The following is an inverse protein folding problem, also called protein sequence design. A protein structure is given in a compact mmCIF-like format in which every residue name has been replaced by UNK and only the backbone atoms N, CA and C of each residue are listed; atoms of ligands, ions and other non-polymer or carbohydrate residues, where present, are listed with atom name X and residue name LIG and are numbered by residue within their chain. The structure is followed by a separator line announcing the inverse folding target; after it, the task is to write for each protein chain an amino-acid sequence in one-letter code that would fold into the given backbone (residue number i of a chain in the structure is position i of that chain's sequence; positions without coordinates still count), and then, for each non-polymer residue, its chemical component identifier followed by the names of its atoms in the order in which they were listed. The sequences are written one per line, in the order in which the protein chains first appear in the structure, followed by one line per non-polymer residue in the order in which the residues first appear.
data_IF_862573468289
#
_entry.id   IF_862573468289
#
_cell.length_a   1.000
_cell.length_b   1.000
_cell.length_c   1.000
_cell.angle_alpha   90.00
_cell.angle_beta   90.00
_cell.angle_gamma   90.00
#
_symmetry.space_group_name_H-M   'P 1'
#
loop_
_entity.id
_entity.type
_entity.pdbx_description
1 polymer ?
#
# COMPACT_ATOMS: atom_id res chain seq x y z
N UNK A 1 -2.01 -21.28 -1.05
CA UNK A 1 -2.96 -21.28 -1.22
C UNK A 1 -3.24 -19.50 -1.10
N UNK A 2 -4.10 -18.19 -1.98
CA UNK A 2 -3.95 -17.48 -0.99
C UNK A 2 -5.17 -16.71 -0.29
N UNK A 3 -4.81 -15.82 0.52
CA UNK A 3 -5.63 -15.70 2.17
C UNK A 3 -7.34 -15.08 1.31
N UNK A 4 -8.11 -15.02 1.64
CA UNK A 4 -9.31 -14.46 1.19
C UNK A 4 -9.48 -13.52 1.26
N UNK A 5 -9.94 -13.24 -0.28
CA UNK A 5 -9.93 -11.71 -0.53
C UNK A 5 -10.78 -10.99 0.04
N UNK A 6 -11.77 -11.42 1.64
CA UNK A 6 -12.60 -10.30 2.53
C UNK A 6 -11.62 -9.51 3.22
N UNK A 7 -10.80 -9.39 3.40
CA UNK A 7 -10.18 -8.47 4.77
C UNK A 7 -9.53 -7.42 4.14
N UNK A 8 -9.09 -7.15 3.10
CA UNK A 8 -7.88 -6.83 2.02
C UNK A 8 -9.04 -5.24 1.42
N UNK A 9 -10.08 -5.87 0.67
CA UNK A 9 -10.84 -5.22 -0.14
C UNK A 9 -11.96 -4.65 1.18
N UNK A 10 -12.38 -4.91 1.85
CA UNK A 10 -13.07 -4.71 2.96
C UNK A 10 -11.84 -2.74 3.67
N UNK A 11 -10.37 -3.19 3.72
CA UNK A 11 -9.75 -2.04 3.99
C UNK A 11 -9.49 -1.20 2.90
N UNK A 12 -9.37 -1.68 1.55
CA UNK A 12 -9.32 -0.58 0.31
C UNK A 12 -10.72 0.40 0.05
N UNK A 13 -12.28 -0.35 0.28
CA UNK A 13 -13.18 0.16 0.25
C UNK A 13 -13.27 1.25 1.50
N UNK A 14 -12.88 1.02 2.17
CA UNK A 14 -13.35 1.79 3.64
C UNK A 14 -11.98 3.14 3.54
N UNK A 15 -11.12 2.67 2.97
CA UNK A 15 -9.63 3.76 2.23
C UNK A 15 -10.20 4.87 0.83
N UNK A 16 -11.59 4.11 0.75
CA UNK A 16 -11.92 4.89 -0.43
C UNK A 16 -11.18 4.60 -2.04
N UNK A 17 -10.34 3.68 -2.08
CA UNK A 17 -10.17 3.13 -3.37
C UNK A 17 -11.04 2.58 -4.26
N UNK A 18 -11.34 3.12 -5.60
CA UNK A 18 -12.13 2.69 -6.35
C UNK A 18 -11.49 1.13 -6.72
N UNK A 19 -12.79 0.39 -6.72
CA UNK A 19 -12.75 -1.20 -6.71
C UNK A 19 -11.87 -1.22 -8.18
N UNK A 20 -12.01 -0.75 -9.45
CA UNK A 20 -11.07 -0.86 -10.55
C UNK A 20 -9.54 -0.61 -10.30
N UNK A 21 -9.31 -0.27 -9.06
CA UNK A 21 -7.73 -0.28 -8.79
C UNK A 21 -7.20 -1.11 -7.71
N UNK A 22 -8.13 -2.05 -7.45
CA UNK A 22 -8.25 -3.06 -6.36
C UNK A 22 -6.71 -4.01 -6.62
N UNK A 23 -6.81 -4.69 -7.60
CA UNK A 23 -5.92 -5.35 -8.81
C UNK A 23 -4.57 -4.55 -8.40
N UNK A 24 -4.11 -3.16 -8.85
CA UNK A 24 -3.05 -2.38 -8.70
C UNK A 24 -2.35 -2.45 -6.94
N UNK A 25 -3.27 -2.07 -6.15
CA UNK A 25 -3.47 -2.00 -4.67
C UNK A 25 -2.75 -3.49 -3.99
N UNK A 26 -3.23 -4.26 -4.74
CA UNK A 26 -3.17 -6.09 -4.12
C UNK A 26 -1.78 -6.58 -5.00
N UNK A 27 -1.62 -6.06 -5.84
CA UNK A 27 -0.46 -6.36 -7.05
C UNK A 27 1.33 -5.79 -5.83
N UNK A 28 0.95 -4.21 -5.56
CA UNK A 28 2.16 -3.28 -4.66
C UNK A 28 2.62 -3.83 -3.48
N UNK A 29 0.86 -3.61 -2.64
CA UNK A 29 0.97 -3.87 -1.08
C UNK A 29 1.39 -5.11 -0.75
N UNK A 30 0.81 -6.15 -1.87
CA UNK A 30 1.74 -7.58 -1.55
C UNK A 30 2.95 -7.53 -1.43
N UNK A 31 3.81 -6.51 -2.78
CA UNK A 31 5.09 -6.94 -2.75
C UNK A 31 5.92 -6.17 -1.63
N UNK A 32 5.32 -4.93 -1.14
CA UNK A 32 6.15 -4.08 -0.25
C UNK A 32 5.92 -4.78 1.03
N UNK A 33 4.73 -5.37 1.45
CA UNK A 33 4.26 -5.67 3.10
C UNK A 33 4.29 -6.79 3.16
N UNK A 34 4.01 -8.16 2.49
CA UNK A 34 2.93 -9.02 2.20
C UNK A 34 1.25 -8.87 2.65
N UNK A 35 0.79 -7.61 2.83
CA UNK A 35 -0.49 -7.34 3.77
C UNK A 35 -0.28 -7.05 5.22
N UNK A 36 1.34 -7.05 5.58
CA UNK A 36 1.33 -7.27 6.97
C UNK A 36 1.03 -5.44 7.21
N UNK A 37 0.38 -5.16 7.68
CA UNK A 37 0.47 -3.60 8.70
C UNK A 37 1.15 -3.72 9.79
N UNK A 38 1.77 -4.04 10.27
CA UNK A 38 3.32 -4.00 11.04
C UNK A 38 4.51 -4.72 10.39
N UNK A 39 4.70 -4.78 9.28
CA UNK A 39 5.65 -4.65 8.23
C UNK A 39 6.40 -3.55 8.55
N UNK A 40 7.85 -3.95 9.02
CA UNK A 40 9.10 -3.75 9.24
C UNK A 40 10.47 -4.25 8.39
N UNK A 41 10.97 -3.07 7.31
CA UNK A 41 11.94 -3.38 6.83
C UNK A 41 13.29 -2.94 7.97
N UNK A 42 13.91 -4.28 8.44
CA UNK A 42 15.17 -3.81 9.28
C UNK A 42 16.58 -3.06 8.72
N UNK A 43 16.54 -3.28 7.27
CA UNK A 43 17.55 -2.77 6.42
C UNK A 43 17.37 -1.53 5.85
N UNK A 44 16.44 -0.95 6.23
CA UNK A 44 15.95 0.36 5.15
C UNK A 44 15.14 1.42 6.40
N UNK A 45 14.55 0.79 7.66
CA UNK A 45 13.46 1.26 8.47
C UNK A 45 12.36 1.91 7.79
N UNK A 46 11.95 1.07 6.56
CA UNK A 46 10.50 1.36 5.99
C UNK A 46 9.32 0.45 7.07
N UNK A 47 7.97 1.38 7.02
CA UNK A 47 7.20 0.15 7.75
C UNK A 47 6.13 0.36 6.79
N UNK A 48 4.91 -0.40 7.37
CA UNK A 48 3.47 -0.49 7.38
C UNK A 48 3.46 -1.15 5.99
N UNK A 49 2.01 -0.83 5.47
CA UNK A 49 1.32 -1.20 4.44
C UNK A 49 2.53 -1.07 2.75
N UNK A 50 2.51 0.20 2.86
CA UNK A 50 3.36 0.87 2.20
C UNK A 50 4.67 0.93 2.15
N UNK A 51 5.45 0.28 2.89
CA UNK A 51 6.85 0.72 3.18
C UNK A 51 7.06 1.67 3.45
N UNK A 52 6.40 2.81 4.16
CA UNK A 52 6.91 3.82 4.16
C UNK A 52 8.44 4.65 4.55
N UNK A 53 8.95 5.58 4.38
CA UNK A 53 9.97 5.94 4.93
C UNK A 53 10.53 7.73 4.96
N UNK A 54 10.56 7.76 6.23
CA UNK A 54 10.70 7.28 7.34
C UNK A 54 9.83 6.55 8.08
N UNK A 55 9.38 5.72 8.17
CA UNK A 55 8.60 5.34 9.17
C UNK A 55 8.22 5.87 10.04
N UNK A 56 6.44 6.14 9.76
CA UNK A 56 5.56 7.20 10.71
C UNK A 56 5.76 7.95 9.81
N UNK A 57 5.90 8.63 8.67
CA UNK A 57 5.71 9.77 7.45
C UNK A 57 4.89 10.18 7.54
N UNK A 58 3.41 9.05 7.25
CA UNK A 58 2.15 9.26 7.87
C UNK A 58 1.56 8.96 9.11
N UNK A 59 1.05 10.07 9.42
CA UNK A 59 1.06 10.05 11.05
C UNK A 59 0.10 9.28 11.23
N UNK A 60 -0.59 8.41 12.55
CA UNK A 60 -1.27 7.61 12.43
C UNK A 60 -1.26 6.58 11.42
N UNK A 61 -0.81 6.23 10.34
CA UNK A 61 -0.96 5.28 8.95
C UNK A 61 -0.14 4.08 9.00
N UNK A 62 0.72 4.44 10.06
CA UNK A 62 1.81 2.96 9.90
C UNK A 62 1.16 1.47 10.39
N UNK A 63 0.43 1.48 11.17
CA UNK A 63 0.25 0.24 12.05
C UNK A 63 -1.31 0.01 11.51
N UNK A 64 -1.96 1.26 11.18
CA UNK A 64 -3.56 0.65 10.90
C UNK A 64 -3.62 0.56 9.54
N UNK A 65 -4.20 -0.21 8.33
CA UNK A 65 -4.35 -0.70 7.42
C UNK A 65 -5.22 0.40 6.81
N UNK A 66 -6.21 1.14 7.05
CA UNK A 66 -7.58 1.77 6.25
C UNK A 66 -6.30 2.95 5.92
N UNK A 67 -5.86 3.55 7.31
CA UNK A 67 -5.38 4.65 7.01
C UNK A 67 -3.97 4.67 6.51
N UNK A 68 -3.34 3.84 6.41
CA UNK A 68 -2.06 3.19 5.90
C UNK A 68 -2.23 3.48 4.16
N UNK A 69 -3.98 3.13 3.72
CA UNK A 69 -4.13 2.59 2.36
C UNK A 69 -4.33 4.06 2.04
N UNK A 70 -5.58 4.52 2.67
CA UNK A 70 -5.75 6.37 2.77
C UNK A 70 -4.39 7.15 2.13
N UNK A 71 -3.54 7.22 3.11
CA UNK A 71 -2.45 7.27 2.50
C UNK A 71 -1.58 7.11 1.21
N UNK A 72 -1.44 5.77 1.08
CA UNK A 72 -1.07 5.22 -0.52
C UNK A 72 -2.04 5.66 -1.10
N UNK A 73 -3.03 5.68 -1.23
CA UNK A 73 -3.97 6.51 -2.16
C UNK A 73 -3.73 7.67 -2.17
N UNK A 74 -3.30 8.93 -1.78
CA UNK A 74 -2.94 9.92 -1.66
C UNK A 74 -1.54 10.14 -2.63
N UNK A 75 -0.84 9.53 -1.90
CA UNK A 75 0.60 9.54 -2.59
C UNK A 75 0.80 8.70 -3.98
N UNK A 76 0.30 7.96 -4.09
CA UNK A 76 0.13 7.89 -5.64
C UNK A 76 -0.51 8.60 -6.80
N UNK A 77 -1.20 9.26 -6.42
CA UNK A 77 -1.57 10.82 -7.39
C UNK A 77 -0.33 11.41 -7.67
N UNK A 78 0.48 11.66 -7.39
CA UNK A 78 2.36 11.79 -8.22
C UNK A 78 2.81 10.97 -9.23
N UNK A 79 1.80 9.93 -9.09
CA UNK A 79 2.17 8.83 -10.71
C UNK A 79 0.88 8.99 -11.29
N UNK A 80 0.11 9.84 -11.41
CA UNK A 80 -0.97 9.52 -12.04
C UNK A 80 -2.17 8.64 -11.62
N UNK A 81 -2.08 7.89 -10.04
CA UNK A 81 -2.89 7.06 -9.64
C UNK A 81 -2.31 5.58 -10.04
N UNK A 82 -2.99 4.60 -9.13
CA UNK A 82 -2.32 3.13 -8.69
C UNK A 82 -1.93 2.53 -10.06
N UNK A 83 -2.51 2.86 -11.60
CA UNK A 83 -2.11 2.32 -12.82
C UNK A 83 -0.88 2.96 -12.89
N UNK A 84 -0.39 4.23 -12.77
CA UNK A 84 0.95 4.66 -13.09
C UNK A 84 1.68 4.13 -12.25
N UNK A 85 1.13 4.15 -10.28
CA UNK A 85 2.05 4.02 -9.64
C UNK A 85 2.71 2.41 -9.91
N UNK A 86 1.48 1.50 -10.56
CA UNK A 86 2.08 -0.01 -10.73
C UNK A 86 3.15 0.37 -11.86
N UNK A 87 2.73 1.02 -12.80
CA UNK A 87 3.64 0.77 -14.42
C UNK A 87 5.42 1.42 -13.51
N UNK A 88 5.37 2.07 -12.58
CA UNK A 88 6.27 2.66 -11.76
C UNK A 88 7.28 1.85 -11.37
N UNK A 89 6.23 0.52 -10.47
CA UNK A 89 7.18 -0.20 -9.37
C UNK A 89 7.40 -1.33 -10.03
N UNK A 90 6.89 -1.52 -11.56
CA UNK A 90 7.69 -2.65 -12.60
C UNK A 90 9.00 -2.73 -13.43
N UNK A 91 9.13 -1.33 -13.23
CA UNK A 91 10.41 -0.54 -13.69
C UNK A 91 11.53 -0.69 -12.67
N UNK A 92 11.10 0.30 -11.31
CA UNK A 92 11.86 0.91 -10.17
C UNK A 92 12.10 -0.05 -8.94
N UNK A 93 10.60 -0.78 -9.19
CA UNK A 93 10.66 -1.05 -7.64
C UNK A 93 10.07 -1.02 -6.36
N UNK A 94 9.68 0.38 -6.62
CA UNK A 94 9.55 1.66 -5.65
C UNK A 94 7.96 2.05 -6.74
N UNK A 95 7.25 2.82 -5.54
CA UNK A 95 6.09 3.65 -6.22
C UNK A 95 6.02 4.87 -5.35
#
# INVERSE_FOLDING_TARGET
MPLPAGSHTDWMTAAGIDPANFGYVDYIVSRESGWNPNAVNTSSGACGLGQQLPCGKWAGAWNDPVAALEAMNSYVGRYGGWAGAYSHWRTYRNY
#
